data_IF_090015653970
#
_entry.id   IF_090015653970
#
_cell.length_a   1.000
_cell.length_b   1.000
_cell.length_c   1.000
_cell.angle_alpha   90.00
_cell.angle_beta   90.00
_cell.angle_gamma   90.00
#
_symmetry.space_group_name_H-M   'P 1'
#
loop_
_entity.id
_entity.type
_entity.pdbx_description
1 polymer ?
#
# COMPACT_ATOMS: atom_id res chain seq x y z
N UNK A 1 10.81 14.00 -6.62
CA UNK A 1 10.30 13.17 -7.24
C UNK A 1 8.40 13.18 -6.87
N UNK A 2 8.10 13.00 -6.06
CA UNK A 2 6.46 12.99 -5.66
C UNK A 2 6.18 14.23 -5.25
N UNK A 3 6.79 15.05 -4.20
CA UNK A 3 6.67 16.44 -3.79
C UNK A 3 7.10 17.37 -4.56
N UNK A 4 7.72 17.43 -5.59
CA UNK A 4 7.91 18.44 -6.53
C UNK A 4 6.86 18.18 -7.77
N UNK A 5 5.80 17.12 -7.25
CA UNK A 5 4.37 16.94 -8.29
C UNK A 5 3.03 17.12 -7.89
N UNK A 6 3.13 17.75 -6.25
CA UNK A 6 2.02 17.56 -5.73
C UNK A 6 1.25 16.70 -5.22
N UNK A 7 2.24 15.49 -5.30
CA UNK A 7 1.41 14.19 -5.10
C UNK A 7 0.69 14.32 -3.68
N UNK A 8 -0.24 14.19 -3.49
CA UNK A 8 -0.95 14.09 -1.63
C UNK A 8 -1.02 12.95 -1.12
N UNK A 9 -0.89 11.59 -1.70
CA UNK A 9 -0.94 10.19 -1.25
C UNK A 9 -0.08 9.31 -2.36
N UNK A 10 0.37 8.32 -1.52
CA UNK A 10 1.02 7.05 -2.34
C UNK A 10 0.18 6.03 -2.18
N UNK A 11 -0.11 5.02 -3.09
CA UNK A 11 -0.77 3.58 -2.57
C UNK A 11 0.32 2.63 -2.85
N UNK A 12 -0.33 1.32 -2.34
CA UNK A 12 0.95 0.49 -2.71
C UNK A 12 -0.23 -0.83 -2.15
N UNK A 13 0.05 -2.24 -2.78
CA UNK A 13 -0.50 -3.35 -2.80
C UNK A 13 0.27 -4.51 -2.14
N UNK A 14 -0.01 -5.31 -0.90
CA UNK A 14 0.92 -6.75 -1.23
C UNK A 14 -0.18 -7.61 -0.85
N UNK A 15 0.32 -8.72 -0.84
CA UNK A 15 0.23 -10.03 -0.78
C UNK A 15 -0.39 -10.66 0.76
N UNK A 16 -1.49 -11.30 1.27
CA UNK A 16 -1.37 -11.67 2.70
C UNK A 16 -0.39 -12.49 3.20
N UNK A 17 0.31 -13.06 2.86
CA UNK A 17 1.34 -14.00 3.14
C UNK A 17 2.61 -13.54 3.03
N UNK A 18 2.80 -11.82 2.65
CA UNK A 18 4.20 -10.83 2.54
C UNK A 18 4.17 -10.64 4.06
N UNK A 19 4.24 -10.93 5.09
CA UNK A 19 4.50 -10.36 6.01
C UNK A 19 5.93 -9.76 6.18
N UNK A 20 6.33 -9.86 5.47
CA UNK A 20 7.88 -8.62 5.57
C UNK A 20 7.39 -7.53 4.90
N UNK A 21 6.81 -7.11 3.88
CA UNK A 21 6.58 -6.14 3.13
C UNK A 21 5.39 -5.47 4.49
N UNK A 22 4.08 -6.35 4.45
CA UNK A 22 3.21 -5.82 5.87
C UNK A 22 3.70 -5.06 6.75
N UNK A 23 4.70 -5.39 7.17
CA UNK A 23 5.62 -4.50 8.44
C UNK A 23 6.57 -3.29 8.18
N UNK A 24 6.86 -3.86 6.49
CA UNK A 24 7.60 -2.62 6.36
C UNK A 24 7.04 -1.31 6.35
N UNK A 25 5.71 -1.66 5.40
CA UNK A 25 4.78 -0.86 4.98
C UNK A 25 4.47 -0.01 6.52
N UNK A 26 3.84 -0.54 7.45
CA UNK A 26 3.35 -0.22 8.49
C UNK A 26 4.51 0.82 9.02
N UNK A 27 5.90 -0.09 9.28
CA UNK A 27 7.07 1.50 9.98
C UNK A 27 7.41 2.19 9.08
N UNK A 28 7.08 2.16 7.49
CA UNK A 28 7.23 3.20 6.66
C UNK A 28 5.99 4.72 6.88
N UNK A 29 5.18 4.67 7.57
CA UNK A 29 4.00 5.27 8.24
C UNK A 29 2.86 4.63 7.26
N UNK A 30 3.13 3.78 6.06
CA UNK A 30 1.19 3.66 5.26
C UNK A 30 0.35 2.68 6.54
N UNK A 31 -0.41 3.24 5.84
CA UNK A 31 -1.64 2.47 6.85
C UNK A 31 -2.44 2.09 6.14
N UNK A 32 -3.19 0.72 6.76
CA UNK A 32 -3.84 0.01 6.08
C UNK A 32 -5.21 0.52 5.48
N UNK A 33 -5.69 0.30 4.05
CA UNK A 33 -6.67 1.37 3.77
C UNK A 33 -7.67 0.36 2.48
N UNK A 34 -7.62 -0.69 3.13
CA UNK A 34 -8.44 -1.85 2.37
C UNK A 34 -7.93 -3.10 1.63
N UNK A 35 -8.67 -3.50 0.80
CA UNK A 35 -8.15 -4.90 0.09
C UNK A 35 -9.20 -4.30 -1.29
N UNK A 36 -7.82 -4.65 -2.03
CA UNK A 36 -8.51 -5.02 -3.53
C UNK A 36 -8.50 -6.43 -4.36
N UNK A 37 -9.08 -7.10 -5.29
CA UNK A 37 -9.09 -7.92 -6.22
C UNK A 37 -8.47 -7.45 -7.60
N UNK A 38 -7.77 -8.71 -7.48
CA UNK A 38 -7.06 -8.61 -9.27
C UNK A 38 -7.61 -9.02 -10.36
N UNK A 39 -7.43 -9.12 -11.41
CA UNK A 39 -8.26 -9.29 -12.42
C UNK A 39 -8.30 -11.59 -12.20
N UNK A 40 -7.61 -11.99 -11.96
CA UNK A 40 -7.84 -13.40 -11.59
C UNK A 40 -8.43 -13.89 -10.16
N UNK A 41 -8.94 -12.62 -9.26
CA UNK A 41 -9.65 -12.69 -8.25
C UNK A 41 -8.71 -12.58 -6.99
N UNK A 42 -7.66 -12.70 -6.82
CA UNK A 42 -6.74 -12.42 -6.03
C UNK A 42 -6.86 -11.50 -5.45
N UNK A 43 -6.49 -12.02 -3.91
CA UNK A 43 -6.68 -10.91 -3.07
C UNK A 43 -5.16 -10.21 -2.71
N UNK A 44 -5.73 -8.97 -2.42
CA UNK A 44 -4.19 -7.82 -1.85
C UNK A 44 -4.69 -7.17 -1.02
N UNK A 45 -3.83 -6.70 0.11
CA UNK A 45 -3.98 -5.63 1.14
C UNK A 45 -3.46 -4.31 0.66
N UNK A 46 -4.04 -3.85 0.55
CA UNK A 46 -4.06 -2.01 0.47
C UNK A 46 -3.60 -1.15 1.34
N UNK A 47 -2.65 -0.21 1.07
CA UNK A 47 -1.76 0.74 2.13
C UNK A 47 -2.09 1.73 0.99
N UNK A 48 -2.15 3.21 2.19
CA UNK A 48 -2.13 4.57 1.77
C UNK A 48 -1.38 4.99 2.48
N UNK A 49 -0.30 6.12 2.12
CA UNK A 49 0.22 7.08 2.94
C UNK A 49 0.30 8.48 2.38
N UNK A 50 -0.15 9.50 3.11
CA UNK A 50 -0.40 10.96 3.08
C UNK A 50 1.12 11.75 2.49
N UNK A 51 1.37 11.95 1.70
CA UNK A 51 2.58 12.69 1.45
C UNK A 51 2.68 14.54 1.90
#
# INVERSE_FOLDING_TARGET
MCHDRRIKSIRVDTHEANKSMQKLLQKTGFKYCGIIYLLDGSKRLAYERLI
#
